data_IF_151493207090
#
_entry.id   IF_151493207090
#
_cell.length_a   1.000
_cell.length_b   1.000
_cell.length_c   1.000
_cell.angle_alpha   90.00
_cell.angle_beta   90.00
_cell.angle_gamma   90.00
#
_symmetry.space_group_name_H-M   'P 1'
#
loop_
_entity.id
_entity.type
_entity.pdbx_description
1 polymer ?
#
# COMPACT_ATOMS: atom_id res chain seq x y z
N UNK A 1 -25.34 1.49 -8.24
CA UNK A 1 -25.02 0.42 -8.85
C UNK A 1 -24.39 -0.39 -7.93
N UNK A 2 -25.18 -1.30 -7.60
CA UNK A 2 -24.30 -2.56 -6.00
C UNK A 2 -23.08 -2.77 -7.13
N UNK A 3 -21.94 -2.89 -6.68
CA UNK A 3 -20.36 -3.95 -7.20
C UNK A 3 -20.54 -5.01 -7.09
N UNK A 4 -20.77 -6.02 -8.22
CA UNK A 4 -20.48 -7.28 -8.24
C UNK A 4 -19.12 -7.61 -7.36
N UNK A 5 -19.24 -8.72 -6.71
CA UNK A 5 -17.86 -9.34 -6.07
C UNK A 5 -16.97 -10.01 -7.00
N UNK A 6 -17.07 -10.05 -8.73
CA UNK A 6 -16.17 -10.07 -9.52
C UNK A 6 -15.45 -9.06 -10.03
N UNK A 7 -16.49 -7.56 -9.68
CA UNK A 7 -16.43 -6.40 -10.36
C UNK A 7 -15.53 -5.88 -9.25
N UNK A 8 -15.11 -6.02 -8.23
CA UNK A 8 -14.92 -5.99 -6.90
C UNK A 8 -13.21 -6.23 -6.81
N UNK A 9 -13.18 -7.14 -7.17
CA UNK A 9 -12.08 -8.29 -7.46
C UNK A 9 -11.24 -7.49 -8.33
N UNK A 10 -11.56 -7.18 -9.90
CA UNK A 10 -10.89 -6.53 -11.60
C UNK A 10 -10.51 -4.88 -10.57
N UNK A 11 -11.49 -4.30 -10.06
CA UNK A 11 -10.93 -3.33 -9.56
C UNK A 11 -9.96 -2.96 -8.57
N UNK A 12 -10.05 -4.00 -7.82
CA UNK A 12 -8.70 -4.36 -6.75
C UNK A 12 -7.15 -5.01 -7.21
N UNK A 13 -7.46 -5.40 -8.79
CA UNK A 13 -6.38 -6.00 -9.73
C UNK A 13 -6.08 -4.48 -10.13
N UNK A 14 -6.58 -3.95 -10.55
CA UNK A 14 -6.32 -2.60 -11.26
C UNK A 14 -5.61 -1.64 -10.10
N UNK A 15 -6.44 -1.90 -9.31
CA UNK A 15 -5.28 -0.76 -8.31
C UNK A 15 -3.71 -1.31 -7.68
N UNK A 16 -3.73 -2.55 -7.82
CA UNK A 16 -2.58 -3.09 -7.77
C UNK A 16 -1.47 -2.88 -8.78
N UNK A 17 -2.01 -3.27 -9.98
CA UNK A 17 -0.83 -2.77 -10.69
C UNK A 17 -0.70 -1.72 -11.16
N UNK A 18 -1.67 -0.53 -10.73
CA UNK A 18 -1.55 1.02 -10.82
C UNK A 18 -0.59 1.39 -9.90
N UNK A 19 -0.67 1.27 -8.49
CA UNK A 19 0.47 1.19 -7.40
C UNK A 19 1.43 0.72 -7.75
N UNK A 20 1.93 -0.61 -8.24
CA UNK A 20 3.21 -1.13 -8.97
C UNK A 20 4.46 -0.34 -9.57
N UNK A 21 3.90 0.65 -10.41
CA UNK A 21 4.21 1.54 -11.04
C UNK A 21 5.18 2.24 -10.09
N UNK A 22 4.27 2.76 -9.04
CA UNK A 22 5.19 3.62 -7.31
C UNK A 22 6.77 3.61 -7.75
N UNK A 23 7.78 2.38 -7.72
CA UNK A 23 9.05 2.11 -7.34
C UNK A 23 9.45 2.78 -8.61
N UNK A 24 9.06 2.62 -9.65
CA UNK A 24 10.07 3.31 -10.81
C UNK A 24 9.61 4.95 -10.97
N UNK A 25 7.86 5.54 -10.78
CA UNK A 25 8.08 6.84 -10.64
C UNK A 25 8.50 7.48 -9.74
N UNK A 26 8.83 6.92 -8.43
CA UNK A 26 8.94 7.64 -7.17
C UNK A 26 10.67 7.33 -7.24
N UNK A 27 12.02 6.48 -8.61
CA UNK A 27 12.98 6.73 -8.75
C UNK A 27 13.37 7.41 -10.21
N UNK A 28 12.05 7.69 -10.65
CA UNK A 28 12.13 8.76 -11.82
C UNK A 28 12.21 10.04 -11.54
N UNK A 29 12.05 10.55 -10.24
CA UNK A 29 12.21 12.34 -10.11
C UNK A 29 13.16 12.47 -9.56
N UNK A 30 14.14 13.07 -9.98
CA UNK A 30 15.24 13.82 -8.96
C UNK A 30 15.14 15.03 -8.44
N UNK A 31 14.38 14.59 -6.85
CA UNK A 31 14.20 15.77 -6.01
C UNK A 31 14.29 15.09 -4.91
N UNK A 32 14.28 15.72 -3.47
CA UNK A 32 14.41 15.12 -2.29
C UNK A 32 12.98 14.12 -1.86
N UNK A 33 13.33 13.39 -1.70
CA UNK A 33 12.34 12.09 -0.84
C UNK A 33 10.70 12.86 -0.59
N UNK A 34 11.14 13.81 0.00
CA UNK A 34 9.76 14.60 0.64
C UNK A 34 9.07 15.44 0.02
N UNK A 35 9.93 15.90 -0.58
CA UNK A 35 9.25 16.74 -2.07
C UNK A 35 8.72 15.76 -2.79
N UNK A 36 9.44 14.84 -2.86
CA UNK A 36 8.58 13.76 -3.96
C UNK A 36 7.25 13.49 -3.30
N UNK A 37 6.99 12.84 -2.16
CA UNK A 37 5.56 12.80 -1.40
C UNK A 37 4.91 13.90 -1.85
N UNK A 38 5.40 15.25 -1.48
CA UNK A 38 4.50 16.23 -1.55
C UNK A 38 3.82 16.53 -2.60
N UNK A 39 5.04 16.90 -3.77
CA UNK A 39 4.66 16.80 -5.18
C UNK A 39 3.39 15.72 -5.93
N UNK A 40 4.21 14.64 -5.99
CA UNK A 40 2.61 13.12 -6.42
C UNK A 40 1.46 13.57 -5.08
N UNK A 41 1.17 13.55 -4.04
CA UNK A 41 0.35 13.67 -3.11
C UNK A 41 -0.51 15.42 -3.59
N UNK A 42 -0.21 16.33 -3.67
CA UNK A 42 -1.00 17.48 -4.77
C UNK A 42 -1.63 16.98 -5.69
N UNK A 43 -1.12 16.50 -6.91
CA UNK A 43 -1.37 16.11 -8.00
C UNK A 43 -2.76 14.78 -7.40
N UNK A 44 -2.39 13.93 -6.46
CA UNK A 44 -3.36 12.53 -6.52
C UNK A 44 -4.67 13.68 -5.82
N UNK A 45 -4.30 14.85 -4.97
CA UNK A 45 -5.54 14.94 -3.86
C UNK A 45 -6.47 16.20 -5.30
N UNK A 46 -5.70 16.59 -6.47
CA UNK A 46 -6.47 17.40 -7.13
C UNK A 46 -7.20 16.49 -7.88
N UNK A 47 -6.42 15.37 -8.51
CA UNK A 47 -7.59 14.65 -9.17
C UNK A 47 -8.65 14.03 -8.26
N UNK A 48 -8.61 13.29 -6.94
CA UNK A 48 -9.34 13.12 -6.61
C UNK A 48 -10.97 14.23 -6.60
N UNK A 49 -10.46 14.98 -5.90
CA UNK A 49 -11.26 16.32 -6.03
C UNK A 49 -11.55 16.62 -7.28
N UNK A 50 -11.21 16.29 -8.16
CA UNK A 50 -11.76 16.86 -9.40
C UNK A 50 -12.75 15.59 -10.20
N UNK A 51 -12.05 14.39 -9.67
CA UNK A 51 -13.23 13.33 -10.43
C UNK A 51 -14.68 12.91 -9.40
N UNK A 52 -13.80 13.17 -7.70
CA UNK A 52 -15.01 12.79 -6.94
C UNK A 52 -15.99 14.19 -6.47
N UNK A 53 -15.46 15.11 -6.37
CA UNK A 53 -15.92 16.64 -6.11
C UNK A 53 -15.61 17.14 -5.12
N UNK A 54 -15.90 17.92 -4.45
CA UNK A 54 -15.94 18.76 -2.65
C UNK A 54 -15.56 17.56 -1.55
N UNK A 55 -14.54 17.49 -1.25
CA UNK A 55 -14.19 16.62 0.24
C UNK A 55 -14.85 16.93 1.48
N UNK A 56 -15.56 15.35 1.98
CA UNK A 56 -16.53 15.69 3.37
C UNK A 56 -15.36 15.51 4.36
N UNK A 57 -14.93 16.55 4.87
CA UNK A 57 -13.92 16.20 6.14
C UNK A 57 -14.58 16.23 7.42
N UNK A 58 -14.05 15.36 8.26
CA UNK A 58 -14.65 15.10 9.71
C UNK A 58 -13.77 14.90 10.68
N UNK A 59 -14.53 15.87 11.72
CA UNK A 59 -13.50 15.93 13.10
C UNK A 59 -13.20 14.93 13.96
N UNK A 60 -14.02 13.10 13.34
CA UNK A 60 -13.98 12.03 14.12
C UNK A 60 -12.59 11.84 13.90
N UNK A 61 -12.02 11.60 15.39
CA UNK A 61 -10.88 10.97 15.43
C UNK A 61 -10.32 9.66 14.50
N UNK A 62 -11.48 8.60 14.45
CA UNK A 62 -11.24 7.28 12.79
C UNK A 62 -10.70 8.21 11.91
N UNK A 63 -11.14 9.38 11.45
CA UNK A 63 -11.16 9.86 10.12
C UNK A 63 -9.39 10.48 10.29
N UNK A 64 -9.27 11.25 11.22
CA UNK A 64 -7.84 12.15 11.48
C UNK A 64 -6.89 11.08 11.52
N UNK A 65 -7.26 9.68 12.38
CA UNK A 65 -6.07 9.19 12.39
C UNK A 65 -5.83 8.01 10.84
N UNK A 66 -6.53 7.99 9.96
CA UNK A 66 -6.90 7.22 9.16
C UNK A 66 -5.80 7.91 7.97
N UNK A 67 -6.24 9.73 7.78
CA UNK A 67 -5.87 9.98 7.25
C UNK A 67 -4.31 10.43 7.69
N UNK A 68 -3.56 10.43 8.79
CA UNK A 68 -2.49 10.50 9.34
C UNK A 68 -1.74 9.06 9.22
N UNK A 69 -2.32 8.00 9.54
CA UNK A 69 -1.74 6.78 9.19
C UNK A 69 -1.74 6.53 7.23
N UNK A 70 -2.17 6.88 6.48
CA UNK A 70 -2.45 7.27 4.96
C UNK A 70 -0.89 8.31 4.44
N UNK A 71 -0.80 9.46 5.26
CA UNK A 71 0.09 10.23 5.02
C UNK A 71 1.53 9.58 5.59
N UNK A 72 1.37 8.67 6.61
CA UNK A 72 2.63 8.56 7.58
C UNK A 72 2.98 7.13 6.56
N UNK A 73 2.67 6.16 5.69
CA UNK A 73 2.16 5.28 5.12
C UNK A 73 3.14 5.58 3.74
N UNK A 74 2.36 6.82 2.90
CA UNK A 74 3.27 7.67 1.72
C UNK A 74 5.01 8.09 2.01
N UNK A 75 5.08 8.95 3.42
CA UNK A 75 6.34 9.22 3.57
C UNK A 75 7.35 8.29 3.58
N UNK A 76 7.02 6.94 4.64
CA UNK A 76 7.64 6.07 4.71
C UNK A 76 8.19 5.23 3.94
N UNK A 77 7.24 5.51 2.80
CA UNK A 77 7.40 4.42 1.48
C UNK A 77 8.28 5.30 0.57
N UNK A 78 8.40 6.53 0.44
CA UNK A 78 9.21 7.05 -1.01
C UNK A 78 10.08 7.50 0.09
N UNK A 79 10.53 7.60 1.01
CA UNK A 79 11.50 7.42 1.37
C UNK A 79 12.43 6.23 1.57
N UNK A 80 11.68 5.16 2.05
CA UNK A 80 11.67 3.67 1.77
C UNK A 80 12.74 3.38 0.45
N UNK A 81 11.82 3.38 -0.57
CA UNK A 81 12.15 3.72 -2.14
C UNK A 81 13.41 4.09 -2.85
N UNK A 82 13.68 5.05 -2.04
CA UNK A 82 15.04 6.49 -2.45
C UNK A 82 15.91 6.29 -1.86
N UNK A 83 15.87 5.10 -0.06
CA UNK A 83 17.59 4.95 0.35
C UNK A 83 17.71 3.44 -0.06
N UNK A 84 16.94 2.92 -0.32
CA UNK A 84 17.11 1.73 -0.32
C UNK A 84 16.58 1.21 -1.83
N UNK A 85 16.66 -0.09 -2.91
CA UNK A 85 16.00 -0.83 -3.71
C UNK A 85 14.52 -0.68 -3.90
N UNK A 86 13.67 -0.59 -4.87
CA UNK A 86 12.63 -0.51 -4.67
C UNK A 86 11.95 -2.20 -4.15
N UNK A 87 12.59 -2.78 -4.56
CA UNK A 87 11.96 -4.68 -4.37
C UNK A 87 12.38 -4.66 -2.80
N UNK A 88 13.10 -4.10 -2.29
CA UNK A 88 13.42 -3.77 -0.27
C UNK A 88 12.58 -3.45 0.20
N UNK A 89 12.21 -2.00 -0.38
CA UNK A 89 11.01 -1.29 -0.23
C UNK A 89 9.49 -1.57 -0.05
N UNK A 90 8.78 -2.13 -0.99
CA UNK A 90 8.34 -2.78 -1.12
C UNK A 90 7.80 -4.37 -0.58
N UNK A 91 8.36 -4.97 -0.67
CA UNK A 91 8.62 -6.83 -0.28
C UNK A 91 8.19 -6.00 1.89
N UNK A 92 9.63 -4.99 2.30
CA UNK A 92 9.17 -4.97 3.62
C UNK A 92 7.80 -3.86 3.68
N UNK A 93 7.55 -3.48 3.05
CA UNK A 93 6.19 -2.88 3.49
C UNK A 93 4.97 -3.73 3.73
N UNK A 94 5.33 -4.97 2.71
CA UNK A 94 4.21 -6.62 2.59
C UNK A 94 4.31 -7.27 4.07
N UNK A 95 4.81 -6.69 4.75
CA UNK A 95 5.15 -7.50 6.05
C UNK A 95 3.25 -6.79 6.81
N UNK A 96 2.78 -6.10 5.95
CA UNK A 96 1.40 -5.18 6.50
C UNK A 96 0.50 -6.81 7.05
N UNK A 97 0.41 -7.84 6.84
CA UNK A 97 -0.59 -8.36 7.00
C UNK A 97 -0.27 -9.07 8.54
N UNK A 98 0.62 -8.83 8.80
CA UNK A 98 1.44 -9.18 9.85
C UNK A 98 0.93 -8.19 11.13
N UNK A 99 1.33 -7.18 10.64
CA UNK A 99 0.84 -5.92 11.70
C UNK A 99 -0.73 -5.56 11.83
N UNK A 100 -1.22 -5.80 10.69
CA UNK A 100 -3.05 -6.03 10.55
C UNK A 100 -3.73 -7.10 11.60
N UNK A 101 -3.54 -8.77 11.71
CA UNK A 101 -3.36 -9.35 12.25
C UNK A 101 -3.16 -8.69 14.08
N UNK A 102 -1.98 -8.34 14.10
CA UNK A 102 -1.67 -7.63 15.67
C UNK A 102 -2.83 -6.62 15.91
N UNK A 103 -3.21 -5.63 15.28
CA UNK A 103 -3.91 -4.04 15.23
C UNK A 103 -4.84 -5.10 15.15
N UNK A 104 -6.04 -5.86 14.68
CA UNK A 104 -7.14 -6.47 14.63
C UNK A 104 -7.47 -6.84 15.92
N UNK A 105 -6.27 -7.73 16.71
CA UNK A 105 -6.56 -8.06 17.85
C UNK A 105 -6.54 -7.38 18.69
N UNK A 106 -5.63 -6.56 19.13
CA UNK A 106 -5.67 -5.37 19.99
C UNK A 106 -6.90 -3.95 19.76
N UNK A 107 -7.74 -4.01 18.19
CA UNK A 107 -8.09 -2.18 18.26
C UNK A 107 -9.40 -3.13 18.39
N UNK A 108 -9.55 -4.23 17.06
CA UNK A 108 -11.13 -4.88 16.79
C UNK A 108 -11.14 -6.11 17.74
N UNK A 109 -10.44 -6.31 18.89
CA UNK A 109 -10.88 -7.59 19.65
C UNK A 109 -10.90 -8.77 19.28
N UNK A 110 -10.73 -8.78 17.77
CA UNK A 110 -10.64 -10.02 16.87
C UNK A 110 -10.08 -11.42 17.35
N UNK A 111 -10.44 -12.92 17.31
CA UNK A 111 -9.89 -13.90 17.84
C UNK A 111 -8.72 -13.76 16.95
N UNK A 112 -7.12 -14.32 17.07
CA UNK A 112 -6.09 -14.65 17.23
C UNK A 112 -5.95 -16.27 17.15
N UNK A 113 -6.13 -17.43 16.38
CA UNK A 113 -5.73 -18.39 16.23
C UNK A 113 -4.36 -18.95 15.86
N UNK A 114 -4.15 -20.26 16.53
CA UNK A 114 -2.47 -20.83 16.38
C UNK A 114 -2.27 -20.64 15.44
N UNK A 115 -2.73 -21.18 14.32
CA UNK A 115 -1.88 -20.58 12.82
C UNK A 115 -1.61 -19.16 12.25
N UNK A 116 -2.30 -18.27 13.11
CA UNK A 116 -1.95 -16.63 12.41
C UNK A 116 -0.50 -16.44 13.35
N UNK A 117 -0.90 -17.10 14.82
CA UNK A 117 0.87 -16.69 15.42
C UNK A 117 1.95 -17.14 14.69
N UNK A 118 2.28 -18.73 13.92
CA UNK A 118 2.55 -19.29 13.46
C UNK A 118 3.13 -18.76 12.44
N UNK A 119 2.06 -18.15 11.50
CA UNK A 119 2.83 -17.83 10.23
C UNK A 119 2.94 -16.26 10.05
N UNK A 120 2.66 -15.61 11.60
CA UNK A 120 3.43 -14.27 12.05
C UNK A 120 4.54 -14.57 12.53
N UNK A 121 5.08 -15.73 13.17
CA UNK A 121 6.53 -16.14 13.55
C UNK A 121 7.49 -16.31 12.44
N UNK A 122 7.08 -17.01 11.14
CA UNK A 122 7.50 -17.68 10.07
C UNK A 122 7.53 -16.21 9.12
N UNK A 123 6.56 -15.43 9.20
CA UNK A 123 7.17 -14.30 8.25
C UNK A 123 8.61 -13.06 9.06
N UNK A 124 7.96 -12.86 10.10
CA UNK A 124 9.22 -12.31 11.10
C UNK A 124 10.37 -13.39 10.81
N UNK A 125 10.35 -14.26 11.23
CA UNK A 125 11.92 -15.17 10.92
C UNK A 125 12.79 -14.88 9.28
N UNK A 126 11.39 -14.73 8.53
CA UNK A 126 12.07 -14.74 7.19
C UNK A 126 12.51 -13.33 7.16
N UNK A 127 11.94 -12.25 7.96
CA UNK A 127 12.77 -10.66 8.05
C UNK A 127 13.88 -10.45 8.58
N UNK A 128 14.00 -10.92 9.78
CA UNK A 128 15.14 -11.36 10.02
C UNK A 128 16.81 -11.73 9.27
N UNK A 129 16.03 -12.96 8.92
CA UNK A 129 17.13 -13.41 7.79
C UNK A 129 17.54 -12.25 6.95
N UNK A 130 16.32 -11.42 6.22
CA UNK A 130 16.43 -10.14 5.21
C UNK A 130 17.27 -9.29 5.87
N UNK A 131 16.94 -9.04 6.68
CA UNK A 131 17.74 -7.72 7.69
C UNK A 131 19.02 -8.12 7.75
N UNK A 132 19.43 -9.47 8.24
CA UNK A 132 20.42 -9.94 8.40
C UNK A 132 21.53 -9.64 7.21
N UNK A 133 21.04 -10.36 6.31
CA UNK A 133 21.60 -10.26 4.85
C UNK A 133 21.97 -8.41 4.66
N UNK A 134 20.92 -7.91 4.46
CA UNK A 134 20.75 -6.33 4.12
C UNK A 134 22.21 -5.71 4.46
N UNK A 135 21.91 -5.98 6.30
CA UNK A 135 23.26 -5.08 7.02
C UNK A 135 24.70 -6.32 6.78
N UNK A 136 24.90 -7.19 6.37
CA UNK A 136 26.00 -7.91 6.31
C UNK A 136 26.47 -7.28 4.94
N UNK A 137 25.89 -6.77 4.16
CA UNK A 137 26.24 -6.14 2.80
C UNK A 137 26.09 -4.70 2.86
N UNK A 138 25.72 -4.06 3.62
CA UNK A 138 26.01 -2.95 3.98
C UNK A 138 27.34 -1.88 3.98
N UNK A 139 27.60 -1.24 2.63
CA UNK A 139 28.76 -0.39 2.82
C UNK A 139 28.67 0.72 3.80
N UNK A 140 30.12 1.10 4.44
CA UNK A 140 29.65 2.15 5.55
C UNK A 140 28.78 3.56 5.56
N UNK A 141 29.03 3.46 3.80
CA UNK A 141 28.14 4.97 3.45
C UNK A 141 26.82 4.56 2.94
N UNK A 142 26.26 3.44 3.51
CA UNK A 142 24.75 2.84 2.80
C UNK A 142 23.46 3.46 3.07
N UNK A 143 22.70 4.16 2.56
CA UNK A 143 21.53 4.83 2.82
C UNK A 143 20.19 3.12 3.44
N UNK A 144 20.56 2.14 2.55
CA UNK A 144 19.94 0.97 2.65
C UNK A 144 19.26 0.77 4.16
N UNK A 145 19.96 0.59 5.54
CA UNK A 145 19.25 0.15 6.44
C UNK A 145 18.06 1.14 7.02
N UNK A 146 18.51 2.36 6.46
CA UNK A 146 17.17 3.43 7.02
C UNK A 146 16.56 3.02 6.03
N UNK A 147 16.49 2.84 4.86
CA UNK A 147 15.79 2.79 3.50
C UNK A 147 14.93 1.30 4.25
N UNK A 148 14.75 -0.13 4.38
CA UNK A 148 14.78 -0.59 4.86
C UNK A 148 13.41 -0.97 6.37
N UNK A 149 14.31 -0.03 7.37
CA UNK A 149 13.69 0.20 8.65
C UNK A 149 11.92 1.19 7.91
N UNK A 150 12.24 2.01 7.27
CA UNK A 150 11.35 3.24 7.37
C UNK A 150 10.46 2.08 6.04
N UNK A 151 11.07 0.92 4.95
CA UNK A 151 9.86 0.08 4.14
C UNK A 151 8.88 -0.54 5.01
N UNK A 152 9.47 -1.14 6.33
CA UNK A 152 9.21 -2.10 7.50
C UNK A 152 7.84 -1.03 8.64
N UNK A 153 8.39 0.18 8.88
CA UNK A 153 7.76 1.24 9.32
C UNK A 153 6.36 1.84 8.72
N UNK A 154 6.62 1.96 7.20
CA UNK A 154 5.12 1.60 5.75
C UNK A 154 4.76 0.63 6.33
N UNK A 155 4.90 -0.61 6.28
CA UNK A 155 4.36 -1.83 6.78
C UNK A 155 3.38 -1.60 7.64
N UNK A 156 3.44 -1.25 9.11
CA UNK A 156 2.88 -0.69 10.30
C UNK A 156 1.57 0.53 9.89
N UNK A 157 2.27 1.54 9.31
CA UNK A 157 0.94 2.62 9.04
C UNK A 157 0.44 2.27 8.00
N UNK A 158 0.41 1.53 6.74
CA UNK A 158 -0.34 1.02 5.92
C UNK A 158 -1.52 -0.35 6.67
N UNK A 159 -1.29 -0.93 7.19
CA UNK A 159 -2.04 -1.58 8.83
C UNK A 159 -2.77 -0.95 9.33
N UNK A 160 -2.48 0.14 9.85
CA UNK A 160 -3.52 0.65 10.69
C UNK A 160 -4.11 2.05 9.51
N UNK A 161 -3.49 2.16 8.92
CA UNK A 161 -4.69 2.92 7.23
C UNK A 161 -5.50 2.20 6.90
N UNK A 162 -5.30 0.93 6.42
CA UNK A 162 -6.32 -0.23 6.01
C UNK A 162 -7.48 -0.35 7.28
N UNK A 163 -7.09 -0.37 8.58
CA UNK A 163 -7.94 -0.91 9.79
C UNK A 163 -9.02 0.45 9.90
N UNK A 164 -8.15 1.70 9.82
CA UNK A 164 -8.95 2.53 10.31
C UNK A 164 -9.47 3.40 9.21
N UNK A 165 -9.53 3.23 7.82
CA UNK A 165 -10.17 3.71 6.58
C UNK A 165 -11.68 2.64 6.62
N UNK A 166 -11.11 1.20 6.91
CA UNK A 166 -12.71 0.55 6.78
C UNK A 166 -13.97 0.92 7.92
N UNK A 167 -12.88 0.82 9.34
CA UNK A 167 -13.99 1.36 10.01
C UNK A 167 -14.27 2.98 10.02
N UNK A 168 -13.42 3.72 9.12
CA UNK A 168 -14.55 5.27 8.56
C UNK A 168 -15.73 4.81 7.78
N UNK A 169 -15.21 3.88 6.94
CA UNK A 169 -16.65 3.18 6.11
C UNK A 169 -17.60 2.66 7.10
N UNK A 170 -17.39 1.98 7.96
CA UNK A 170 -18.05 1.15 8.79
C UNK A 170 -19.03 2.07 9.57
N UNK A 171 -18.31 3.43 9.83
CA UNK A 171 -19.32 5.22 10.50
C UNK A 171 -19.88 5.54 9.75
N UNK A 172 -19.55 5.49 8.61
CA UNK A 172 -20.29 6.45 7.14
C UNK A 172 -19.55 7.18 6.94
N UNK A 173 -18.74 7.27 7.26
CA UNK A 173 -17.47 8.89 6.78
C UNK A 173 -16.94 8.75 5.39
N UNK A 174 -16.71 9.42 4.70
CA UNK A 174 -16.17 9.50 3.63
C UNK A 174 -14.81 9.03 3.64
N UNK A 175 -14.77 7.61 3.04
CA UNK A 175 -13.21 6.93 3.06
C UNK A 175 -12.77 7.78 1.75
N UNK A 176 -13.00 8.55 0.66
CA UNK A 176 -12.37 9.34 -0.15
C UNK A 176 -11.85 10.53 0.15
N UNK A 177 -12.52 11.14 1.25
CA UNK A 177 -11.86 12.30 1.52
C UNK A 177 -11.00 12.22 3.04
N UNK A 178 -10.93 10.61 3.21
CA UNK A 178 -9.65 10.41 3.94
C UNK A 178 -8.06 10.77 3.23
N UNK A 179 -8.38 9.79 2.24
CA UNK A 179 -7.31 9.86 0.94
C UNK A 179 -6.91 11.31 0.64
N UNK A 180 -7.83 12.54 0.36
CA UNK A 180 -7.83 13.86 -0.05
C UNK A 180 -6.72 13.97 1.18
N UNK A 181 -7.68 13.89 2.74
CA UNK A 181 -6.78 14.95 3.75
C UNK A 181 -5.32 14.42 3.85
N UNK A 182 -5.48 13.07 3.78
CA UNK A 182 -4.42 12.71 3.99
C UNK A 182 -2.48 12.88 2.90
N UNK A 183 -3.40 13.26 1.39
CA UNK A 183 -2.89 13.55 0.37
C UNK A 183 -2.30 15.39 1.08
N UNK A 184 -3.47 15.79 1.27
CA UNK A 184 -3.37 17.55 1.52
C UNK A 184 -2.39 17.37 2.97
N UNK A 185 -2.01 16.37 3.59
CA UNK A 185 -1.24 16.25 4.93
C UNK A 185 0.56 16.24 4.34
N UNK A 186 0.42 15.56 3.39
CA UNK A 186 1.99 14.91 2.84
C UNK A 186 1.93 16.38 2.06
N UNK A 187 1.34 17.09 0.96
CA UNK A 187 1.65 17.64 0.20
C UNK A 187 2.05 18.95 1.37
N UNK A 188 1.43 19.49 2.24
CA UNK A 188 1.39 21.26 2.97
C UNK A 188 2.54 20.54 4.11
N UNK A 189 3.36 19.25 4.28
CA UNK A 189 4.18 18.84 5.57
C UNK A 189 5.29 18.89 4.53
N UNK A 190 5.50 18.35 3.27
CA UNK A 190 6.62 18.61 2.36
C UNK A 190 6.96 20.14 1.89
N UNK A 191 5.78 20.73 2.08
CA UNK A 191 5.55 22.51 1.45
C UNK A 191 7.26 23.20 1.24
N UNK A 192 7.72 23.45 2.29
CA UNK A 192 9.12 24.14 2.44
C UNK A 192 10.04 23.03 1.86
N UNK A 193 10.36 22.18 1.73
CA UNK A 193 11.03 21.33 0.28
C UNK A 193 10.88 21.22 -0.92
N UNK A 194 9.65 20.69 -0.94
CA UNK A 194 9.39 21.05 -1.96
C UNK A 194 9.51 22.55 -3.11
N UNK A 195 8.89 23.96 -2.40
CA UNK A 195 9.53 25.08 -2.85
C UNK A 195 11.31 25.71 -3.01
N UNK A 196 11.95 24.08 -2.33
CA UNK A 196 13.20 24.71 -2.43
C UNK A 196 13.94 24.02 -3.97
N UNK A 197 12.90 23.10 -4.26
CA UNK A 197 13.51 22.19 -5.16
C UNK A 197 13.41 22.50 -6.71
N UNK A 198 14.14 22.10 -7.58
CA UNK A 198 14.52 22.36 -9.13
C UNK A 198 13.31 21.72 -9.64
N UNK A 199 12.08 23.09 -9.89
CA UNK A 199 11.14 22.22 -11.40
C UNK A 199 11.74 21.83 -12.56
N UNK A 200 12.25 20.75 -12.92
CA UNK A 200 12.23 20.88 -14.63
C UNK A 200 10.92 20.40 -14.97
N UNK A 201 10.92 20.39 -16.28
CA UNK A 201 9.14 19.84 -16.56
C UNK A 201 9.37 18.19 -16.62
N UNK A 202 10.40 17.12 -16.87
CA UNK A 202 10.59 16.21 -16.39
C UNK A 202 10.26 15.92 -15.29
N UNK A 203 10.55 16.25 -13.89
CA UNK A 203 9.84 15.70 -12.69
C UNK A 203 8.76 16.24 -12.82
N UNK A 204 7.95 17.45 -12.52
CA UNK A 204 6.84 17.17 -12.91
C UNK A 204 5.99 16.50 -13.94
N UNK A 205 6.25 16.15 -14.72
CA UNK A 205 5.65 15.15 -15.33
C UNK A 205 5.66 13.73 -14.62
N UNK A 206 6.61 13.39 -14.00
CA UNK A 206 6.79 12.28 -13.30
C UNK A 206 5.97 12.39 -12.45
N UNK A 207 5.83 13.37 -11.34
CA UNK A 207 4.80 13.78 -10.14
C UNK A 207 3.59 13.78 -10.43
N UNK A 208 3.50 14.47 -11.81
CA UNK A 208 1.69 14.00 -12.31
C UNK A 208 1.40 12.82 -12.19
N UNK A 209 2.13 11.60 -13.22
CA UNK A 209 1.89 10.36 -13.38
C UNK A 209 1.72 9.44 -12.08
N UNK A 210 2.67 10.32 -11.12
CA UNK A 210 2.56 9.26 -10.17
C UNK A 210 1.35 9.84 -9.49
N UNK A 211 0.82 11.34 -9.07
CA UNK A 211 -0.15 11.64 -8.72
C UNK A 211 -1.73 11.05 -8.98
N UNK A 212 -1.24 11.45 -10.76
CA UNK A 212 -3.20 11.24 -10.97
C UNK A 212 -3.07 9.59 -11.16
N UNK A 213 -2.02 9.12 -12.12
CA UNK A 213 -2.41 8.00 -12.35
C UNK A 213 -1.59 6.34 -11.29
N UNK A 214 -0.73 6.58 -10.41
CA UNK A 214 -0.33 5.48 -9.62
C UNK A 214 -1.37 5.79 -8.26
N UNK A 215 -1.36 7.21 -7.72
CA UNK A 215 -2.51 7.42 -6.60
C UNK A 215 -4.06 7.78 -6.63
N UNK A 216 -3.78 8.65 -7.30
CA UNK A 216 -5.58 9.00 -7.58
C UNK A 216 -6.42 7.94 -8.22
N UNK A 217 -6.26 7.79 -9.51
CA UNK A 217 -6.86 6.59 -10.14
C UNK A 217 -7.09 5.04 -9.06
N UNK A 218 -5.76 5.31 -9.06
CA UNK A 218 -6.04 3.59 -7.80
C UNK A 218 -6.48 4.43 -6.69
N UNK A 219 -6.75 4.84 -6.11
CA UNK A 219 -7.35 5.10 -4.41
C UNK A 219 -8.85 5.70 -5.62
N UNK A 220 -9.27 5.44 -6.09
CA UNK A 220 -10.42 6.02 -6.97
C UNK A 220 -11.26 4.28 -7.26
N UNK A 221 -10.46 3.55 -7.33
CA UNK A 221 -10.80 1.94 -7.57
C UNK A 221 -10.90 1.30 -6.75
N UNK A 222 -9.79 1.76 -5.21
CA UNK A 222 -9.94 1.08 -3.81
C UNK A 222 -11.28 1.38 -3.01
N UNK A 223 -10.79 2.97 -3.10
CA UNK A 223 -12.52 3.24 -2.05
C UNK A 223 -13.56 2.86 -2.14
N UNK A 224 -13.69 2.72 -4.17
CA UNK A 224 -15.06 2.21 -4.36
C UNK A 224 -15.74 0.49 -3.74
N UNK A 225 -14.60 0.12 -3.55
CA UNK A 225 -14.81 -1.50 -3.19
C UNK A 225 -14.92 -1.78 -1.50
N UNK A 226 -14.21 -0.46 -1.05
CA UNK A 226 -14.93 -1.06 0.42
C UNK A 226 -16.02 -1.69 1.00
N UNK A 227 -17.13 -1.26 0.75
CA UNK A 227 -18.44 -1.24 1.27
C UNK A 227 -18.87 -3.34 0.70
N UNK A 228 -18.00 -3.53 -0.13
CA UNK A 228 -18.17 -4.98 -0.96
C UNK A 228 -17.09 -5.81 -0.72
N UNK A 229 -16.32 -5.52 0.11
CA UNK A 229 -15.12 -6.93 0.39
C UNK A 229 -14.57 -6.39 1.83
N UNK A 230 -14.09 -7.62 1.70
CA UNK A 230 -13.78 -8.03 3.37
C UNK A 230 -12.37 -7.17 3.40
N UNK A 231 -11.69 -6.82 4.41
CA UNK A 231 -10.09 -6.74 5.02
C UNK A 231 -9.12 -7.74 4.48
N UNK A 232 -9.42 -8.98 4.30
CA UNK A 232 -8.63 -9.81 3.79
C UNK A 232 -8.65 -9.54 2.09
N UNK A 233 -9.79 -9.28 1.34
CA UNK A 233 -9.59 -9.49 0.44
C UNK A 233 -8.83 -8.40 -0.41
N UNK A 234 -9.30 -6.77 0.44
CA UNK A 234 -8.24 -5.33 0.55
C UNK A 234 -7.04 -5.53 0.81
N UNK A 235 -6.11 -6.38 1.46
CA UNK A 235 -4.65 -7.14 1.73
C UNK A 235 -4.24 -8.18 0.41
N UNK A 236 -5.59 -9.13 0.52
CA UNK A 236 -4.76 -10.36 -0.72
C UNK A 236 -4.88 -9.98 -2.40
N UNK A 237 -5.88 -9.42 -3.17
CA UNK A 237 -5.70 -8.74 -3.84
C UNK A 237 -4.50 -8.02 -4.51
N UNK A 238 -3.95 -6.90 -3.59
CA UNK A 238 -2.69 -5.99 -4.14
C UNK A 238 -0.98 -6.90 -3.39
N UNK A 239 -1.66 -7.85 -3.39
CA UNK A 239 -0.41 -9.06 -3.26
C UNK A 239 0.28 -8.88 -4.68
N UNK A 240 -0.13 -8.75 -6.36
CA UNK A 240 0.60 -8.47 -6.94
C UNK A 240 1.48 -7.50 -7.12
N UNK A 241 1.37 -6.74 -5.88
CA UNK A 241 2.18 -5.00 -6.18
C UNK A 241 3.52 -5.29 -5.61
N UNK A 242 3.72 -6.12 -4.73
CA UNK A 242 5.34 -6.54 -4.47
C UNK A 242 6.06 -7.42 -5.51
N UNK A 243 5.11 -7.87 -6.09
CA UNK A 243 5.60 -8.94 -7.81
C UNK A 243 6.00 -7.74 -8.87
N UNK A 244 5.17 -7.25 -9.21
CA UNK A 244 5.46 -6.52 -10.59
C UNK A 244 5.85 -4.78 -9.89
N UNK A 245 5.91 -4.49 -9.09
CA UNK A 245 6.54 -3.35 -8.54
C UNK A 245 8.16 -3.91 -9.33
N UNK A 246 8.92 -4.83 -8.80
CA UNK A 246 10.36 -5.00 -8.80
C UNK A 246 10.94 -5.29 -10.29
N UNK A 247 9.78 -6.06 -11.24
CA UNK A 247 9.76 -6.18 -12.38
C UNK A 247 9.31 -5.03 -13.62
N UNK A 248 8.61 -4.00 -12.95
CA UNK A 248 8.91 -2.61 -13.66
C UNK A 248 9.98 -1.65 -13.15
N UNK A 249 10.48 -1.78 -12.34
CA UNK A 249 11.79 -1.20 -11.74
C UNK A 249 13.27 -1.80 -12.31
N UNK A 250 12.94 -2.75 -12.56
CA UNK A 250 14.03 -3.67 -13.09
C UNK A 250 14.17 -3.15 -14.74
N UNK A 251 13.03 -2.82 -15.67
CA UNK A 251 12.67 -3.13 -16.83
C UNK A 251 12.95 -1.47 -17.10
N UNK A 252 12.69 -0.47 -15.94
CA UNK A 252 12.26 0.53 -16.74
C UNK A 252 13.55 1.79 -15.76
N UNK A 253 13.89 1.61 -15.00
CA UNK A 253 15.38 1.98 -14.29
C UNK A 253 16.28 1.21 -14.34
N UNK A 254 16.69 -0.41 -14.85
CA UNK A 254 17.61 -1.32 -14.64
C UNK A 254 17.98 -1.33 -13.29
N UNK A 255 16.96 -1.43 -12.24
CA UNK A 255 17.87 -1.69 -11.01
C UNK A 255 17.27 -3.22 -10.63
N UNK A 256 18.39 -3.98 -10.28
CA UNK A 256 18.26 -5.71 -9.95
C UNK A 256 18.37 -6.10 -8.98
N UNK A 257 17.08 -6.32 -8.11
CA UNK A 257 16.71 -6.62 -6.76
C UNK A 257 18.44 -7.54 -6.52
N UNK A 258 18.48 -8.02 -5.41
CA UNK A 258 19.31 -8.91 -4.72
C UNK A 258 18.79 -10.24 -4.96
N UNK A 259 19.27 -11.26 -5.17
CA UNK A 259 18.65 -12.74 -5.15
C UNK A 259 18.04 -13.16 -3.88
N UNK A 260 18.57 -12.61 -2.64
CA UNK A 260 18.74 -12.93 -1.10
C UNK A 260 17.09 -12.51 -1.00
N UNK A 261 16.76 -11.30 -1.56
CA UNK A 261 15.51 -9.86 -1.64
C UNK A 261 14.25 -10.63 -2.97
N UNK A 262 14.88 -11.21 -4.05
CA UNK A 262 13.95 -12.41 -4.65
C UNK A 262 13.76 -13.50 -3.65
N UNK A 263 14.38 -14.41 -3.34
CA UNK A 263 14.10 -15.63 -2.41
C UNK A 263 13.24 -14.93 -0.85
N UNK A 264 13.45 -14.12 -0.78
CA UNK A 264 12.41 -14.02 1.00
C UNK A 264 11.48 -13.33 0.66
N UNK A 265 11.38 -12.54 -0.93
CA UNK A 265 10.13 -12.08 -1.28
C UNK A 265 9.26 -13.74 -1.74
N UNK A 266 10.05 -14.35 -2.43
CA UNK A 266 8.81 -15.28 -2.62
C UNK A 266 8.12 -16.29 -1.42
N UNK A 267 9.00 -16.62 -0.86
CA UNK A 267 8.83 -17.23 0.77
C UNK A 267 7.80 -16.22 1.40
N UNK A 268 7.70 -14.82 1.78
CA UNK A 268 7.00 -13.83 2.42
C UNK A 268 5.62 -14.24 1.44
N UNK A 269 5.63 -13.67 0.49
CA UNK A 269 4.23 -13.28 -0.34
C UNK A 269 3.96 -15.24 -0.33
N UNK A 270 4.56 -16.13 -0.65
CA UNK A 270 3.73 -17.84 -0.23
C UNK A 270 3.26 -17.71 1.15
N UNK A 271 3.62 -17.05 1.98
CA UNK A 271 3.28 -17.37 3.60
C UNK A 271 2.13 -16.70 3.70
N UNK A 272 2.09 -15.76 2.85
CA UNK A 272 1.00 -14.42 3.19
C UNK A 272 0.03 -14.88 2.58
N UNK A 273 0.17 -15.35 1.30
CA UNK A 273 -0.89 -15.68 0.04
C UNK A 273 -1.86 -16.88 0.99
N UNK A 274 -0.79 -18.15 1.17
CA UNK A 274 -1.51 -19.05 1.51
C UNK A 274 -2.35 -19.06 3.33
N UNK A 275 -1.59 -18.03 3.66
CA UNK A 275 -2.08 -17.68 4.94
C UNK A 275 -3.67 -17.38 4.94
N UNK A 276 -3.64 -16.07 4.03
CA UNK A 276 -4.80 -15.38 3.81
C UNK A 276 -6.15 -15.73 2.95
N UNK A 277 -5.62 -16.73 2.24
CA UNK A 277 -6.70 -17.35 1.38
C UNK A 277 -7.08 -19.00 2.21
N UNK A 278 -6.13 -19.59 3.64
CA UNK A 278 -6.54 -20.41 4.58
C UNK A 278 -7.58 -19.60 5.79
N UNK A 279 -7.23 -18.45 5.82
CA UNK A 279 -8.48 -17.11 6.83
C UNK A 279 -9.22 -16.96 5.74
N UNK A 280 -9.54 -17.14 4.61
CA UNK A 280 -11.21 -16.89 4.30
C UNK A 280 -11.60 -18.07 3.69
N UNK A 281 -10.97 -19.30 4.04
CA UNK A 281 -11.59 -20.71 3.88
C UNK A 281 -12.58 -20.53 5.56
N UNK A 282 -11.64 -20.55 6.57
CA UNK A 282 -12.27 -20.40 7.66
C UNK A 282 -13.63 -19.45 8.10
N UNK A 283 -13.31 -17.84 7.80
CA UNK A 283 -14.06 -17.34 7.48
C UNK A 283 -15.67 -17.59 7.03
N UNK A 284 -16.03 -18.71 6.30
CA UNK A 284 -16.66 -19.07 5.50
C UNK A 284 -16.68 -17.76 4.04
N UNK A 285 -15.53 -17.35 3.60
CA UNK A 285 -15.72 -16.35 2.32
C UNK A 285 -15.84 -17.60 1.40
N UNK A 286 -16.84 -17.49 0.30
CA UNK A 286 -16.72 -18.08 -0.78
C UNK A 286 -15.08 -17.55 -1.43
N UNK A 287 -14.45 -18.56 -1.81
CA UNK A 287 -13.26 -18.45 -2.57
C UNK A 287 -13.39 -18.40 -4.20
N UNK A 288 -15.27 -18.86 -4.89
CA UNK A 288 -15.52 -18.89 -5.97
C UNK A 288 -16.02 -18.09 -6.92
N UNK A 289 -15.49 -17.71 -7.42
CA UNK A 289 -15.33 -16.20 -8.20
C UNK A 289 -16.43 -16.68 -9.59
N UNK A 290 -16.02 -18.30 -9.37
CA UNK A 290 -17.29 -18.97 -10.57
C UNK A 290 -18.60 -19.39 -10.69
N UNK A 291 -19.40 -19.27 -9.61
CA UNK A 291 -20.78 -20.20 -9.24
C UNK A 291 -21.97 -19.57 -9.54
N UNK A 292 -22.23 -18.25 -9.09
CA UNK A 292 -23.04 -17.22 -8.77
C UNK A 292 -23.95 -16.90 -10.23
N UNK A 293 -23.22 -17.00 -10.89
CA UNK A 293 -24.07 -16.48 -12.50
C UNK A 293 -25.02 -16.96 -13.16
N UNK A 294 -24.88 -18.19 -12.37
CA UNK A 294 -26.32 -19.25 -13.38
C UNK A 294 -27.59 -19.12 -12.37
N UNK A 295 -27.63 -18.65 -11.05
CA UNK A 295 -28.59 -19.07 -10.38
C UNK A 295 -29.87 -17.88 -9.93
N UNK A 296 -29.09 -16.81 -10.93
CA UNK A 296 -30.03 -15.34 -10.58
C UNK A 296 -31.28 -15.18 -12.58
N UNK A 297 -30.74 -16.72 -13.37
CA UNK A 297 -32.03 -16.40 -14.70
C UNK A 297 -33.19 -17.16 -14.50
N UNK A 298 -33.31 -18.26 -13.21
CA UNK A 298 -34.44 -19.11 -12.47
C UNK A 298 -35.17 -18.78 -11.93
N UNK A 299 -35.70 -17.12 -11.34
CA UNK A 299 -36.71 -16.86 -10.77
C UNK A 299 -37.93 -16.07 -11.33
#
# INVERSE_FOLDING_TARGET
MAITKKKAFWFLVICAVLWSTGGFLIKSVDMPPFAITGGRSMFAALFLILVRGKPRFSRRPVFIGASLAYAATMTCFVFATRLTTAADAIMLQYTAPVWVLLLSYFLLKERVTKLDVLVTFLILAGLVVFFLDSLGKAEPMSTAPLGNALGLLSGVFVSLQAVLIRRTSDEGLSTESVIVAGNLICFFASLPLLLRSTFTLENVMWLAIAGFFQLGLAYVFYTAVLPYVTALELILVPVIEPILNPIFVFFLNGEKPALTTVFAGIFILTLVTVWCVYRAKEQGVPLNVTAEASAQEEV
#
